data_IF_061506045806
#
_entry.id   IF_061506045806
#
_cell.length_a   1.000
_cell.length_b   1.000
_cell.length_c   1.000
_cell.angle_alpha   90.00
_cell.angle_beta   90.00
_cell.angle_gamma   90.00
#
_symmetry.space_group_name_H-M   'P 1'
#
loop_
_entity.id
_entity.type
_entity.pdbx_description
1 polymer ?
#
# COMPACT_ATOMS: atom_id res chain seq x y z
N UNK A 1 -13.13 -50.54 27.25
CA UNK A 1 -14.38 -50.04 26.66
C UNK A 1 -14.43 -48.52 26.44
N UNK A 2 -13.20 -48.22 25.20
CA UNK A 2 -13.65 -48.38 23.65
C UNK A 2 -14.84 -47.64 23.60
N UNK A 3 -14.77 -46.36 22.62
CA UNK A 3 -14.45 -46.38 21.30
C UNK A 3 -14.45 -44.53 20.88
N UNK A 4 -13.04 -43.65 20.45
CA UNK A 4 -13.06 -43.32 19.40
C UNK A 4 -14.11 -42.27 18.72
N UNK A 5 -13.68 -41.58 18.22
CA UNK A 5 -12.89 -40.84 17.40
C UNK A 5 -13.01 -38.83 17.17
N UNK A 6 -12.09 -38.14 17.10
CA UNK A 6 -11.84 -36.90 16.34
C UNK A 6 -10.50 -36.82 16.13
N UNK A 7 -9.85 -36.94 14.59
CA UNK A 7 -8.66 -36.92 14.04
C UNK A 7 -9.01 -35.76 13.69
N UNK A 8 -7.61 -34.96 13.26
CA UNK A 8 -7.46 -33.69 12.67
C UNK A 8 -8.50 -33.06 10.96
N UNK A 9 -8.97 -31.80 10.85
CA UNK A 9 -9.66 -31.84 9.92
C UNK A 9 -9.05 -31.31 8.47
N UNK A 10 -8.25 -32.74 7.51
CA UNK A 10 -7.45 -32.44 6.62
C UNK A 10 -8.23 -32.07 5.76
N UNK A 11 -8.97 -30.46 5.52
CA UNK A 11 -9.99 -29.91 3.80
C UNK A 11 -9.02 -30.12 3.45
N UNK A 12 -9.07 -30.55 2.29
CA UNK A 12 -8.61 -30.62 0.78
C UNK A 12 -9.18 -29.56 0.27
N UNK A 13 -8.15 -28.50 -0.57
CA UNK A 13 -8.71 -27.18 -0.91
C UNK A 13 -9.11 -27.84 -2.71
N UNK A 14 -9.53 -27.42 -3.42
CA UNK A 14 -9.87 -27.93 -4.59
C UNK A 14 -8.68 -27.40 -5.77
N UNK A 15 -8.35 -28.86 -6.55
CA UNK A 15 -7.14 -27.81 -7.45
C UNK A 15 -7.45 -27.92 -8.68
N UNK A 16 -7.68 -26.89 -8.78
CA UNK A 16 -7.76 -26.25 -10.37
C UNK A 16 -7.49 -24.61 -10.47
N UNK A 17 -6.49 -24.09 -10.66
CA UNK A 17 -6.63 -22.51 -10.82
C UNK A 17 -6.63 -22.00 -11.61
N UNK A 18 -7.35 -22.51 -12.89
CA UNK A 18 -8.16 -21.61 -13.98
C UNK A 18 -9.50 -21.09 -13.80
N UNK A 19 -9.96 -22.01 -12.75
CA UNK A 19 -11.56 -21.85 -12.57
C UNK A 19 -12.01 -20.49 -11.56
N UNK A 20 -11.14 -20.14 -10.85
CA UNK A 20 -11.49 -18.68 -9.77
C UNK A 20 -11.09 -17.90 -11.11
N UNK A 21 -10.01 -17.59 -11.91
CA UNK A 21 -9.55 -16.64 -12.33
C UNK A 21 -11.02 -16.78 -13.83
N UNK A 22 -11.48 -17.74 -14.24
CA UNK A 22 -12.45 -17.71 -14.96
C UNK A 22 -13.92 -17.76 -14.87
N UNK A 23 -14.28 -18.23 -13.68
CA UNK A 23 -15.47 -17.62 -13.17
C UNK A 23 -16.01 -16.03 -12.74
N UNK A 24 -14.70 -15.88 -12.04
CA UNK A 24 -14.75 -14.08 -12.12
C UNK A 24 -15.12 -13.24 -13.32
N UNK A 25 -14.19 -13.71 -14.55
CA UNK A 25 -14.66 -13.70 -15.79
C UNK A 25 -15.76 -13.64 -16.24
N UNK A 26 -16.22 -14.51 -16.29
CA UNK A 26 -17.54 -15.43 -17.27
C UNK A 26 -18.50 -14.79 -15.98
N UNK A 27 -18.89 -14.38 -15.30
CA UNK A 27 -19.82 -14.10 -14.23
C UNK A 27 -20.29 -12.46 -14.54
N UNK A 28 -19.52 -11.94 -15.00
CA UNK A 28 -19.49 -10.54 -15.72
C UNK A 28 -19.96 -10.45 -17.56
N UNK A 29 -19.90 -11.96 -17.98
CA UNK A 29 -20.30 -11.50 -19.43
C UNK A 29 -21.83 -12.26 -19.71
N UNK A 30 -22.87 -12.37 -19.29
CA UNK A 30 -23.73 -12.75 -19.38
C UNK A 30 -25.34 -11.93 -18.66
N UNK A 31 -25.51 -10.68 -19.20
CA UNK A 31 -26.58 -10.16 -19.35
C UNK A 31 -26.43 -8.68 -20.20
N UNK A 32 -26.62 -9.11 -21.30
CA UNK A 32 -27.41 -8.43 -22.45
C UNK A 32 -28.04 -9.44 -23.37
N UNK A 33 -29.28 -8.89 -23.69
CA UNK A 33 -30.33 -7.72 -23.69
C UNK A 33 -31.46 -7.61 -24.14
N UNK A 34 -32.33 -7.36 -23.64
CA UNK A 34 -33.56 -6.74 -24.27
C UNK A 34 -34.66 -5.94 -23.64
N UNK A 35 -35.39 -5.11 -24.25
CA UNK A 35 -36.88 -4.02 -23.83
C UNK A 35 -36.95 -3.21 -23.11
N UNK A 36 -37.14 -1.78 -23.97
CA UNK A 36 -37.54 -1.14 -24.68
C UNK A 36 -38.44 0.48 -24.71
N UNK A 37 -37.78 0.97 -25.31
CA UNK A 37 -38.34 2.40 -25.79
C UNK A 37 -39.06 3.11 -25.32
N UNK A 38 -38.42 4.69 -25.67
CA UNK A 38 -39.42 6.10 -25.68
C UNK A 38 -39.65 7.15 -24.46
N UNK A 39 -38.58 7.82 -24.81
CA UNK A 39 -38.52 8.87 -24.17
C UNK A 39 -37.99 10.69 -24.68
N UNK A 40 -38.63 11.00 -25.82
CA UNK A 40 -38.30 11.97 -26.46
C UNK A 40 -37.69 13.30 -25.55
N UNK A 41 -36.23 13.52 -25.35
CA UNK A 41 -35.65 14.79 -24.88
C UNK A 41 -35.05 15.28 -25.77
N UNK A 42 -35.13 16.63 -25.96
CA UNK A 42 -34.22 17.84 -26.73
C UNK A 42 -32.77 17.56 -26.64
N UNK A 43 -31.81 17.69 -27.54
CA UNK A 43 -30.45 17.82 -28.10
C UNK A 43 -30.10 19.01 -27.82
N UNK A 44 -29.92 18.80 -26.38
CA UNK A 44 -28.84 20.30 -26.02
C UNK A 44 -27.46 20.05 -26.93
N UNK A 45 -26.89 20.52 -27.78
CA UNK A 45 -25.56 20.35 -28.03
C UNK A 45 -24.51 21.06 -26.96
N UNK A 46 -23.93 20.03 -26.23
CA UNK A 46 -22.75 19.73 -26.05
C UNK A 46 -21.38 19.74 -26.64
N UNK A 47 -21.02 21.20 -26.82
CA UNK A 47 -19.25 20.97 -27.65
C UNK A 47 -18.34 20.12 -26.43
N UNK A 48 -18.40 19.23 -27.34
CA UNK A 48 -17.09 18.41 -26.46
C UNK A 48 -17.24 16.96 -26.73
N UNK A 49 -17.03 16.94 -28.16
CA UNK A 49 -16.57 15.25 -28.80
C UNK A 49 -15.26 15.37 -28.08
N UNK A 50 -15.30 14.72 -27.03
CA UNK A 50 -13.63 13.92 -26.54
C UNK A 50 -12.88 13.92 -28.34
N UNK A 51 -12.00 14.47 -28.69
CA UNK A 51 -10.99 14.30 -29.28
C UNK A 51 -10.72 12.85 -29.52
N UNK A 52 -10.81 11.83 -30.29
CA UNK A 52 -10.11 10.60 -29.82
C UNK A 52 -8.97 10.71 -29.80
N UNK A 53 -7.79 10.75 -28.68
CA UNK A 53 -6.10 10.61 -28.94
C UNK A 53 -6.23 9.78 -30.03
N UNK A 54 -5.55 9.96 -30.92
CA UNK A 54 -4.71 8.69 -32.04
C UNK A 54 -3.68 8.60 -31.30
N UNK A 55 -3.32 7.87 -29.79
CA UNK A 55 -2.44 7.38 -29.30
C UNK A 55 -2.08 6.09 -29.50
N UNK A 56 -0.54 5.80 -29.43
CA UNK A 56 0.10 5.01 -29.68
C UNK A 56 -1.23 3.56 -28.40
N UNK A 57 -2.17 3.32 -28.74
CA UNK A 57 -2.83 2.65 -27.43
C UNK A 57 -2.78 0.98 -27.76
N UNK A 58 -2.46 0.04 -26.71
CA UNK A 58 -2.13 -1.17 -26.55
C UNK A 58 -2.80 -1.46 -25.33
N UNK A 59 -4.43 -2.06 -25.26
CA UNK A 59 -4.51 -2.64 -24.05
C UNK A 59 -3.40 -3.67 -23.11
N UNK A 60 -3.57 -3.41 -21.66
CA UNK A 60 -2.76 -4.29 -20.80
C UNK A 60 -3.05 -6.22 -21.41
N UNK A 61 -2.22 -6.63 -21.48
CA UNK A 61 -2.09 -8.13 -21.27
C UNK A 61 -2.08 -8.24 -19.73
N UNK A 62 -2.87 -8.27 -19.34
CA UNK A 62 -2.90 -8.83 -17.39
C UNK A 62 -2.39 -10.51 -17.56
N UNK A 63 -2.52 -11.47 -18.16
CA UNK A 63 -1.88 -12.32 -18.33
C UNK A 63 -0.35 -12.24 -18.47
N UNK A 64 -0.19 -11.62 -19.90
CA UNK A 64 1.42 -11.66 -19.46
C UNK A 64 2.15 -10.68 -18.61
N UNK A 65 3.41 -10.94 -18.03
CA UNK A 65 3.90 -10.69 -16.72
C UNK A 65 4.61 -9.49 -17.19
N UNK A 66 5.35 -9.59 -17.89
CA UNK A 66 5.97 -8.04 -18.34
C UNK A 66 5.12 -6.94 -18.81
N UNK A 67 3.63 -7.22 -19.31
CA UNK A 67 2.56 -6.05 -19.60
C UNK A 67 2.15 -5.43 -18.23
N UNK A 68 1.64 -6.81 -17.48
CA UNK A 68 1.17 -6.77 -16.05
C UNK A 68 2.07 -5.64 -14.95
N UNK A 69 3.28 -5.92 -15.15
CA UNK A 69 4.44 -5.45 -14.10
C UNK A 69 4.73 -3.87 -15.18
N UNK A 70 4.26 -3.78 -16.52
CA UNK A 70 4.82 -2.54 -16.88
C UNK A 70 3.36 -1.76 -16.47
N UNK A 71 2.31 -2.30 -16.23
CA UNK A 71 1.47 -1.69 -16.13
C UNK A 71 1.27 -1.05 -14.60
N UNK A 72 1.93 -1.92 -13.68
CA UNK A 72 2.02 -1.82 -12.27
C UNK A 72 3.26 -0.35 -12.04
N UNK A 73 4.06 -0.49 -12.93
CA UNK A 73 4.96 0.44 -12.93
C UNK A 73 4.92 1.69 -13.49
N UNK A 74 3.85 2.03 -14.49
CA UNK A 74 3.56 3.09 -15.05
C UNK A 74 2.43 3.94 -13.86
N UNK A 75 1.66 2.79 -13.48
CA UNK A 75 0.16 3.64 -12.34
C UNK A 75 0.73 3.77 -11.16
N UNK A 76 1.77 2.96 -10.77
CA UNK A 76 2.15 3.14 -9.15
C UNK A 76 3.36 4.58 -8.76
N UNK A 77 3.65 4.66 -10.32
CA UNK A 77 4.83 5.85 -10.16
C UNK A 77 4.96 6.53 -11.82
N UNK A 78 6.19 6.91 -12.00
CA UNK A 78 6.10 6.88 -13.87
C UNK A 78 7.00 5.72 -14.36
N UNK A 79 7.08 5.66 -15.56
CA UNK A 79 8.45 4.54 -16.38
C UNK A 79 8.98 6.12 -17.41
N UNK A 80 8.77 6.96 -16.93
CA UNK A 80 9.27 8.44 -17.24
C UNK A 80 10.52 8.39 -16.66
N UNK A 81 11.61 9.17 -17.05
CA UNK A 81 12.58 9.97 -17.15
C UNK A 81 12.66 10.60 -15.13
N UNK A 82 11.30 11.55 -14.94
CA UNK A 82 11.55 12.57 -14.10
C UNK A 82 10.60 11.68 -13.26
N UNK A 83 10.63 11.64 -11.70
CA UNK A 83 9.25 11.01 -10.50
C UNK A 83 8.19 11.94 -10.54
N UNK A 84 7.31 11.26 -10.64
CA UNK A 84 5.91 11.66 -10.17
C UNK A 84 5.59 11.86 -9.07
N UNK A 85 5.04 13.00 -7.99
CA UNK A 85 4.06 13.14 -6.47
C UNK A 85 3.01 12.05 -6.97
N UNK A 86 2.81 11.11 -5.84
CA UNK A 86 1.10 10.84 -5.62
C UNK A 86 1.17 11.32 -3.79
N UNK A 87 -0.43 11.30 -3.55
CA UNK A 87 -0.65 11.75 -2.29
C UNK A 87 -1.67 10.28 -1.20
N UNK A 88 -1.90 10.20 -0.11
CA UNK A 88 -2.63 10.05 0.45
C UNK A 88 -2.82 10.53 1.76
N UNK A 89 -3.88 10.67 2.58
CA UNK A 89 -4.47 10.42 3.74
C UNK A 89 -5.46 10.15 4.08
N UNK A 90 -5.82 10.12 5.41
CA UNK A 90 -6.89 9.66 6.48
C UNK A 90 -6.95 9.49 7.76
N UNK A 91 -7.66 8.80 8.23
CA UNK A 91 -7.94 8.71 9.81
C UNK A 91 -7.53 6.84 9.92
N UNK A 92 -6.52 7.21 11.51
CA UNK A 92 -5.75 6.18 12.24
C UNK A 92 -7.28 5.57 12.91
N UNK A 93 -7.64 4.50 13.46
CA UNK A 93 -8.64 4.19 14.38
C UNK A 93 -8.30 3.00 15.20
N UNK A 94 -8.42 3.36 16.36
CA UNK A 94 -8.03 2.27 17.70
C UNK A 94 -9.14 1.04 17.75
N UNK A 95 -8.75 -0.27 17.71
CA UNK A 95 -10.06 -0.76 17.62
C UNK A 95 -8.78 -2.08 19.24
N UNK A 96 -9.57 -1.76 20.51
CA UNK A 96 -9.41 -1.98 21.46
C UNK A 96 -10.60 -3.36 21.81
N UNK A 97 -10.17 -4.15 21.92
CA UNK A 97 -10.99 -5.60 22.64
C UNK A 97 -12.41 -5.79 21.42
N UNK A 98 -13.37 -5.72 21.93
CA UNK A 98 -14.81 -5.93 21.31
C UNK A 98 -14.87 -4.17 21.14
N UNK A 99 -14.34 -3.44 21.74
CA UNK A 99 -15.41 -2.23 21.13
C UNK A 99 -14.79 -1.61 20.07
N UNK A 100 -16.26 -0.69 19.96
CA UNK A 100 -15.89 0.15 18.34
C UNK A 100 -14.47 0.55 18.09
N UNK A 101 -14.21 0.68 16.58
CA UNK A 101 -13.12 1.44 16.59
C UNK A 101 -13.34 2.93 17.04
N UNK A 102 -12.05 3.78 17.25
CA UNK A 102 -12.10 5.08 18.21
C UNK A 102 -11.02 5.98 17.10
N UNK A 103 -11.19 6.82 16.65
CA UNK A 103 -10.31 7.62 15.49
C UNK A 103 -9.47 7.92 16.84
N UNK A 104 -8.13 8.17 16.42
CA UNK A 104 -6.99 8.52 17.10
C UNK A 104 -6.53 9.67 16.84
N UNK A 105 -5.54 9.97 15.17
CA UNK A 105 -4.86 11.08 14.62
C UNK A 105 -5.68 10.71 13.05
N UNK A 106 -5.01 11.55 12.24
CA UNK A 106 -5.28 11.38 11.02
C UNK A 106 -3.45 10.97 10.54
N UNK A 107 -3.38 10.35 9.45
CA UNK A 107 -1.85 9.75 8.66
C UNK A 107 -2.29 10.19 7.21
N UNK A 108 -0.82 10.90 6.77
CA UNK A 108 -0.99 11.77 6.01
C UNK A 108 0.42 12.07 4.95
N UNK A 109 0.59 11.76 4.18
CA UNK A 109 2.06 11.51 3.12
C UNK A 109 2.03 11.62 1.50
N UNK A 110 3.08 11.27 0.60
CA UNK A 110 3.23 11.34 -0.59
C UNK A 110 4.16 10.16 -0.73
N UNK A 111 4.10 9.75 -1.71
CA UNK A 111 5.44 9.40 -2.37
C UNK A 111 5.97 9.83 -3.74
N UNK A 112 7.32 10.38 -4.03
CA UNK A 112 8.10 10.62 -5.16
C UNK A 112 8.36 9.65 -6.40
N UNK A 113 8.28 9.03 -6.73
CA UNK A 113 8.55 7.67 -7.70
C UNK A 113 8.33 7.69 -9.17
N UNK A 114 9.68 7.48 -9.37
CA UNK A 114 10.03 6.78 -10.73
C UNK A 114 10.78 5.05 -10.68
N UNK A 115 10.16 4.34 -11.92
CA UNK A 115 10.41 3.34 -12.35
C UNK A 115 11.31 3.31 -13.30
N UNK A 116 12.65 2.59 -13.58
CA UNK A 116 13.21 1.86 -14.81
C UNK A 116 12.44 1.00 -15.52
N UNK A 117 12.23 0.53 -16.60
CA UNK A 117 11.88 -0.67 -16.74
C UNK A 117 13.34 -1.33 -17.18
N UNK A 118 13.77 -2.35 -17.32
CA UNK A 118 14.98 -2.95 -17.60
C UNK A 118 14.86 -3.42 -18.85
N UNK A 119 15.66 -4.06 -19.94
CA UNK A 119 15.94 -4.66 -20.97
C UNK A 119 15.45 -5.87 -20.65
N UNK A 120 15.44 -6.36 -19.77
CA UNK A 120 14.92 -7.82 -19.13
C UNK A 120 13.78 -7.71 -18.83
N UNK A 121 12.93 -6.85 -18.98
CA UNK A 121 11.32 -6.37 -18.16
C UNK A 121 11.22 -6.60 -17.16
N UNK A 122 12.21 -6.70 -16.16
CA UNK A 122 12.42 -6.36 -14.71
C UNK A 122 12.28 -4.92 -14.80
N UNK A 123 11.45 -4.35 -13.34
CA UNK A 123 11.84 -3.15 -12.61
C UNK A 123 12.46 -2.59 -11.68
N UNK A 124 13.12 -1.67 -11.86
CA UNK A 124 13.21 -1.07 -11.01
C UNK A 124 12.73 0.25 -10.70
N UNK A 125 12.30 0.19 -8.76
CA UNK A 125 11.33 0.93 -8.35
C UNK A 125 12.23 2.43 -7.47
N UNK A 126 12.51 3.15 -7.85
CA UNK A 126 13.22 4.40 -7.33
C UNK A 126 12.74 5.42 -6.48
N UNK A 127 12.44 6.05 -5.18
CA UNK A 127 11.67 6.90 -4.63
C UNK A 127 11.67 7.49 -3.16
N UNK A 128 10.90 8.55 -2.82
CA UNK A 128 11.13 8.93 -1.63
C UNK A 128 9.71 8.59 -0.97
N UNK A 129 9.69 8.68 -0.03
CA UNK A 129 8.28 8.42 0.52
C UNK A 129 8.33 9.18 2.33
N UNK A 130 6.92 9.90 2.09
CA UNK A 130 7.14 10.09 4.03
C UNK A 130 5.69 9.65 4.44
N UNK A 131 5.00 9.16 5.64
CA UNK A 131 4.28 9.21 6.32
C UNK A 131 4.09 10.17 7.66
N UNK A 132 3.44 11.08 7.99
CA UNK A 132 2.81 12.37 9.03
C UNK A 132 1.40 11.35 10.04
N UNK A 133 1.97 11.77 10.89
CA UNK A 133 0.70 11.95 11.59
C UNK A 133 -0.20 13.11 12.36
N UNK A 134 -1.13 13.59 11.99
CA UNK A 134 -2.35 14.99 11.85
C UNK A 134 -3.32 14.42 13.12
N UNK A 135 -3.48 16.32 13.73
CA UNK A 135 -3.83 16.46 14.64
C UNK A 135 -5.59 16.21 13.80
N UNK A 136 -6.68 15.52 14.82
CA UNK A 136 -7.47 15.44 13.79
C UNK A 136 -8.97 16.57 13.69
N UNK A 137 -8.57 17.55 14.67
CA UNK A 137 -9.19 18.86 14.53
C UNK A 137 -8.77 19.78 13.64
N UNK A 138 -7.53 20.22 13.45
CA UNK A 138 -6.84 21.01 12.36
C UNK A 138 -6.71 20.41 11.78
N UNK A 139 -5.79 19.18 11.75
CA UNK A 139 -5.21 18.98 10.18
C UNK A 139 -3.42 19.16 10.32
N UNK A 140 -3.02 19.75 11.20
CA UNK A 140 -1.89 19.78 11.17
C UNK A 140 -1.16 18.83 12.25
N UNK A 141 0.13 18.58 11.25
CA UNK A 141 1.33 16.99 12.24
C UNK A 141 1.26 17.66 13.47
N UNK A 142 1.20 16.40 13.78
CA UNK A 142 1.63 16.36 15.30
C UNK A 142 3.35 15.87 15.03
N UNK A 143 3.95 16.93 16.41
CA UNK A 143 5.10 16.85 17.17
C UNK A 143 4.98 15.65 18.62
N UNK A 144 4.12 16.01 19.32
CA UNK A 144 3.42 15.54 20.10
C UNK A 144 2.09 14.80 20.28
N UNK A 145 1.54 13.79 21.03
CA UNK A 145 0.30 13.10 21.30
C UNK A 145 0.09 12.79 22.66
N UNK A 146 -0.99 12.87 23.16
CA UNK A 146 -1.57 12.81 24.18
C UNK A 146 -1.91 11.31 24.07
N UNK A 147 -1.52 10.05 24.86
CA UNK A 147 -2.30 9.22 25.10
C UNK A 147 -3.30 8.99 25.83
N UNK A 148 -4.28 8.24 25.24
CA UNK A 148 -5.68 8.39 26.24
C UNK A 148 -5.75 7.24 27.05
N UNK A 149 -4.62 6.02 26.98
CA UNK A 149 -4.98 5.11 27.38
C UNK A 149 -3.80 4.77 29.09
N UNK A 150 -2.50 5.49 28.80
CA UNK A 150 -1.61 5.52 29.66
C UNK A 150 -1.20 6.88 29.93
N UNK A 151 -2.33 8.42 29.64
CA UNK A 151 -2.20 9.23 30.17
C UNK A 151 -0.99 9.97 29.69
N UNK A 152 0.26 9.37 29.63
CA UNK A 152 1.64 10.05 28.86
C UNK A 152 1.67 11.04 27.49
N UNK A 153 2.20 11.77 27.60
CA UNK A 153 2.72 12.94 26.34
C UNK A 153 3.72 12.23 25.69
N UNK A 154 3.92 11.92 24.22
CA UNK A 154 4.64 11.13 23.96
C UNK A 154 4.64 12.06 22.46
N UNK A 155 6.41 12.04 22.57
CA UNK A 155 6.68 12.10 21.20
C UNK A 155 6.27 11.25 19.69
N UNK A 156 5.86 12.02 18.89
CA UNK A 156 5.88 10.72 17.29
C UNK A 156 6.55 10.87 16.77
N UNK A 157 7.24 9.30 16.64
CA UNK A 157 8.29 9.25 15.34
C UNK A 157 7.37 8.67 13.93
N UNK A 158 7.53 9.94 13.02
CA UNK A 158 7.42 9.86 11.35
C UNK A 158 8.13 9.13 10.61
N UNK A 159 7.79 8.21 9.89
CA UNK A 159 8.35 7.73 8.86
C UNK A 159 8.97 7.99 7.33
N UNK A 160 10.44 8.49 7.23
CA UNK A 160 10.88 9.00 6.41
C UNK A 160 11.86 8.68 5.93
N UNK A 161 11.70 7.79 4.37
CA UNK A 161 12.14 7.51 3.31
C UNK A 161 13.17 7.85 2.50
N UNK A 162 14.22 8.44 2.14
CA UNK A 162 14.88 9.03 1.20
C UNK A 162 14.99 7.80 -0.07
N UNK A 163 15.21 6.73 0.45
CA UNK A 163 15.39 6.01 -0.71
C UNK A 163 14.97 4.30 -0.65
N UNK A 164 13.62 4.50 -1.13
CA UNK A 164 12.59 3.50 -1.29
C UNK A 164 12.97 3.02 -2.47
N UNK A 165 13.49 1.64 -2.61
CA UNK A 165 14.04 1.00 -3.55
C UNK A 165 14.01 -0.20 -4.23
N UNK A 166 13.66 -0.81 -5.42
CA UNK A 166 13.46 -2.10 -4.96
C UNK A 166 13.40 -2.61 -6.26
N UNK A 167 13.67 -3.96 -6.78
CA UNK A 167 13.67 -4.60 -8.01
C UNK A 167 12.10 -5.64 -8.26
N UNK A 168 11.76 -5.47 -9.01
CA UNK A 168 10.23 -6.46 -9.45
C UNK A 168 11.01 -7.13 -10.95
N UNK A 169 10.66 -8.67 -10.36
CA UNK A 169 11.65 -9.27 -11.51
C UNK A 169 10.20 -9.67 -12.08
N UNK A 170 10.19 -10.72 -13.41
CA UNK A 170 8.97 -10.93 -14.12
C UNK A 170 8.36 -12.58 -13.23
N UNK A 171 8.56 -13.01 -12.25
CA UNK A 171 8.09 -13.63 -11.23
C UNK A 171 7.72 -13.04 -9.93
N UNK A 172 6.55 -13.85 -9.89
CA UNK A 172 6.21 -13.40 -8.24
C UNK A 172 7.38 -12.86 -7.29
N UNK A 173 7.82 -11.43 -6.79
CA UNK A 173 8.52 -11.71 -5.64
C UNK A 173 8.02 -11.93 -4.29
N UNK A 174 8.89 -12.47 -3.76
CA UNK A 174 8.82 -13.10 -1.98
C UNK A 174 9.72 -11.59 -0.95
N UNK A 175 9.43 -11.01 -0.69
CA UNK A 175 9.11 -10.23 0.42
C UNK A 175 9.77 -10.56 1.50
N UNK A 176 11.11 -10.53 2.28
CA UNK A 176 11.42 -10.99 2.94
C UNK A 176 11.65 -9.67 4.15
N UNK A 177 10.65 -10.01 5.32
CA UNK A 177 11.02 -8.85 6.18
C UNK A 177 11.24 -9.20 7.67
N UNK A 178 12.56 -9.04 8.21
CA UNK A 178 12.84 -9.50 9.16
C UNK A 178 13.04 -11.18 8.94
N UNK A 179 12.39 -12.15 10.21
CA UNK A 179 12.48 -13.82 9.42
C UNK A 179 10.55 -14.13 8.79
N UNK A 180 10.36 -13.12 8.46
CA UNK A 180 8.93 -13.33 7.50
C UNK A 180 9.17 -13.26 6.22
N UNK A 181 8.59 -14.48 5.56
CA UNK A 181 7.99 -14.06 4.16
C UNK A 181 6.90 -14.04 3.78
N UNK A 182 6.51 -13.20 3.04
CA UNK A 182 5.73 -13.16 1.65
C UNK A 182 5.48 -12.31 0.56
N UNK A 183 4.23 -12.52 0.08
CA UNK A 183 4.13 -12.01 -1.20
C UNK A 183 2.74 -11.33 -1.29
N UNK A 184 2.65 -10.74 -2.72
CA UNK A 184 1.32 -9.56 -2.86
C UNK A 184 0.24 -10.78 -2.81
N UNK A 185 -1.07 -10.00 -2.38
CA UNK A 185 -2.24 -10.84 -2.51
C UNK A 185 -2.19 -12.14 -2.18
N UNK A 186 -1.37 -12.73 -1.01
CA UNK A 186 -1.27 -13.95 -0.64
C UNK A 186 -2.67 -14.47 -0.26
N UNK A 187 -2.80 -16.05 -1.31
CA UNK A 187 -3.97 -16.61 -0.89
C UNK A 187 -3.78 -18.24 -0.20
N UNK A 188 -2.53 -18.59 0.10
CA UNK A 188 -1.80 -19.74 0.60
C UNK A 188 -1.37 -20.45 -0.35
N UNK A 189 -1.27 -20.06 -1.18
CA UNK A 189 -1.22 -20.56 -2.14
C UNK A 189 0.17 -20.37 -3.57
N UNK A 190 1.15 -20.86 -4.23
CA UNK A 190 2.04 -20.40 -5.06
C UNK A 190 3.00 -20.09 -4.12
N UNK A 191 4.54 -19.41 -5.10
CA UNK A 191 5.82 -19.17 -4.32
C UNK A 191 6.46 -18.09 -5.49
N UNK A 192 7.60 -17.88 -4.92
CA UNK A 192 8.85 -17.54 -5.94
C UNK A 192 8.92 -17.81 -7.29
N UNK A 193 8.88 -19.00 -7.90
CA UNK A 193 9.04 -18.62 -9.17
C UNK A 193 7.53 -18.86 -10.22
N UNK A 194 6.59 -18.76 -9.45
CA UNK A 194 5.07 -18.10 -10.25
C UNK A 194 5.03 -16.84 -11.45
N UNK A 195 4.82 -16.35 -12.74
CA UNK A 195 4.91 -15.63 -13.17
C UNK A 195 4.58 -14.33 -12.26
N UNK A 196 5.13 -13.25 -12.50
CA UNK A 196 4.59 -12.00 -11.69
C UNK A 196 3.09 -11.46 -12.43
N UNK A 197 2.16 -11.62 -11.94
CA UNK A 197 0.01 -11.37 -12.45
C UNK A 197 -0.14 -10.66 -10.90
N UNK A 198 -0.04 -9.63 -10.90
CA UNK A 198 -1.13 -8.58 -10.44
C UNK A 198 -2.58 -9.25 -10.83
N UNK A 199 -3.39 -8.93 -9.64
CA UNK A 199 -5.10 -9.37 -10.00
C UNK A 199 -5.86 -7.90 -10.54
N UNK A 200 -5.44 -7.84 -11.57
CA UNK A 200 -6.10 -6.77 -12.61
C UNK A 200 -7.59 -7.02 -12.81
N UNK A 201 -8.24 -5.82 -12.65
CA UNK A 201 -9.32 -6.08 -13.48
C UNK A 201 -10.16 -4.97 -14.46
N UNK A 202 -10.25 -5.27 -15.69
CA UNK A 202 -10.74 -4.23 -17.05
C UNK A 202 -12.62 -4.57 -16.60
N UNK A 203 -13.04 -3.00 -16.32
CA UNK A 203 -14.46 -2.98 -16.04
C UNK A 203 -14.71 -1.71 -16.16
N UNK A 204 -15.29 -1.74 -17.56
CA UNK A 204 -16.13 -0.89 -18.48
C UNK A 204 -14.31 0.50 -18.73
N UNK A 205 -14.61 1.72 -18.70
CA UNK A 205 -13.14 2.74 -18.40
C UNK A 205 -12.09 2.27 -17.80
N UNK A 206 -12.03 1.30 -16.65
CA UNK A 206 -11.22 1.48 -15.66
C UNK A 206 -10.14 0.00 -15.52
N UNK A 207 -9.33 -0.16 -15.05
CA UNK A 207 -8.75 -1.00 -14.14
C UNK A 207 -8.63 -1.29 -13.04
N UNK A 208 -9.27 -1.80 -12.19
CA UNK A 208 -9.01 -2.32 -10.86
C UNK A 208 -7.93 -2.72 -10.48
N UNK A 209 -6.92 -2.49 -9.20
CA UNK A 209 -6.21 -3.49 -8.53
C UNK A 209 -6.57 -3.74 -7.18
N UNK A 210 -6.96 -4.71 -6.74
CA UNK A 210 -6.06 -5.30 -5.17
C UNK A 210 -5.21 -5.63 -5.15
N UNK A 211 -4.12 -4.73 -4.37
CA UNK A 211 -3.10 -4.99 -4.50
C UNK A 211 -2.62 -5.11 -2.20
N UNK A 212 -2.17 -6.47 -1.82
CA UNK A 212 -1.83 -6.80 -0.36
C UNK A 212 -1.09 -7.28 0.12
N UNK A 213 -0.49 -6.44 1.18
CA UNK A 213 0.54 -7.11 1.92
C UNK A 213 0.32 -7.59 3.35
N UNK A 214 0.65 -8.26 3.71
CA UNK A 214 0.27 -8.91 4.26
C UNK A 214 1.75 -9.40 5.60
N UNK A 215 2.18 -8.73 6.26
CA UNK A 215 3.50 -9.04 7.28
C UNK A 215 2.89 -10.36 8.55
N UNK A 216 4.60 -11.03 8.76
CA UNK A 216 4.24 -11.84 10.26
C UNK A 216 5.87 -12.07 10.41
N UNK A 217 6.32 -11.38 11.48
CA UNK A 217 7.78 -11.41 11.39
C UNK A 217 8.02 -11.13 13.44
N UNK A 218 9.74 -11.70 13.12
CA UNK A 218 10.05 -10.80 14.79
C UNK A 218 10.19 -9.41 14.73
N UNK A 219 9.54 -9.26 16.38
CA UNK A 219 9.36 -8.12 16.39
C UNK A 219 10.85 -6.81 16.54
N UNK A 220 11.39 -6.20 15.42
CA UNK A 220 12.17 -5.46 15.49
C UNK A 220 12.83 -4.38 17.28
N UNK A 221 11.50 -4.28 17.84
CA UNK A 221 10.43 -3.56 18.71
C UNK A 221 10.92 -4.24 19.89
N UNK A 222 11.72 -4.86 20.35
CA UNK A 222 11.63 -5.75 21.23
C UNK A 222 11.25 -5.49 22.74
N UNK A 223 10.27 -6.43 23.59
CA UNK A 223 10.17 -6.63 24.89
C UNK A 223 11.12 -6.41 25.78
N UNK A 224 12.31 -6.37 25.22
CA UNK A 224 13.29 -6.79 26.26
C UNK A 224 14.01 -5.11 26.09
N UNK A 225 13.77 -4.74 24.84
CA UNK A 225 15.03 -3.37 24.77
C UNK A 225 13.98 -2.39 24.87
N UNK A 226 12.46 -2.61 24.39
CA UNK A 226 11.79 -0.94 24.21
C UNK A 226 10.63 -1.87 25.15
N UNK A 227 10.65 -2.02 26.27
CA UNK A 227 9.29 -2.25 27.37
C UNK A 227 7.77 -1.57 27.01
N UNK A 228 8.18 -0.36 26.43
CA UNK A 228 7.08 0.43 26.54
C UNK A 228 6.62 0.42 25.34
N UNK A 229 7.36 0.67 24.49
CA UNK A 229 7.24 0.63 22.76
C UNK A 229 6.71 -0.76 22.55
N UNK A 230 6.92 -1.76 22.83
CA UNK A 230 7.08 -3.07 22.65
C UNK A 230 5.24 -3.47 22.12
N UNK A 231 4.91 -4.17 21.29
CA UNK A 231 3.62 -4.39 21.48
C UNK A 231 3.86 -6.09 21.51
N UNK A 232 5.12 -6.84 21.99
CA UNK A 232 4.97 -7.94 21.48
C UNK A 232 6.08 -8.76 21.08
N UNK A 233 6.36 -9.47 21.08
CA UNK A 233 7.88 -10.65 20.42
C UNK A 233 7.62 -10.84 18.54
N UNK A 234 6.38 -10.30 18.07
CA UNK A 234 5.83 -10.68 16.57
C UNK A 234 5.15 -9.50 16.66
N UNK A 235 5.08 -9.33 15.23
CA UNK A 235 4.27 -8.52 14.83
C UNK A 235 3.20 -8.71 13.02
N UNK A 236 2.98 -8.04 13.23
CA UNK A 236 1.59 -8.70 11.96
C UNK A 236 0.84 -7.17 11.37
N UNK A 237 1.91 -5.98 10.96
CA UNK A 237 1.47 -5.73 10.08
C UNK A 237 0.79 -5.51 8.68
N UNK A 238 -0.32 -5.37 7.94
CA UNK A 238 -0.70 -5.34 7.09
C UNK A 238 -1.30 -4.52 5.84
N UNK A 239 -1.37 -3.98 5.03
CA UNK A 239 -2.13 -3.02 3.84
C UNK A 239 -2.31 -3.29 2.67
N UNK A 240 -3.35 -3.15 2.23
CA UNK A 240 -4.87 -3.25 1.74
C UNK A 240 -4.79 -2.41 0.36
N UNK A 241 -4.71 -2.04 -0.66
CA UNK A 241 -4.78 -1.37 -1.41
C UNK A 241 -6.30 -1.68 -2.44
N UNK A 242 -7.10 -0.35 -2.96
CA UNK A 242 -8.16 -0.88 -3.66
C UNK A 242 -7.89 0.68 -5.10
N UNK A 243 -7.05 -0.01 -5.92
CA UNK A 243 -6.61 1.27 -6.96
C UNK A 243 -7.19 0.86 -8.23
N UNK A 244 -7.99 2.29 -8.69
CA UNK A 244 -8.59 2.40 -9.99
C UNK A 244 -7.96 3.44 -10.84
N UNK A 245 -7.22 2.90 -12.17
CA UNK A 245 -6.71 3.70 -12.93
C UNK A 245 -7.54 3.20 -14.23
N UNK A 246 -7.99 4.82 -14.97
CA UNK A 246 -8.45 5.17 -16.45
C UNK A 246 -7.32 3.91 -17.56
N UNK A 247 -8.46 3.36 -18.13
CA UNK A 247 -7.64 2.55 -19.58
C UNK A 247 -7.15 3.29 -20.35
N UNK A 248 -7.77 4.80 -20.70
CA UNK A 248 -7.38 5.64 -21.65
C UNK A 248 -6.13 5.81 -21.55
N UNK A 249 -5.54 5.71 -20.48
CA UNK A 249 -4.31 6.24 -19.98
C UNK A 249 -3.59 5.11 -19.60
N UNK A 250 -3.69 4.25 -18.99
CA UNK A 250 -2.46 2.99 -18.74
C UNK A 250 -2.45 2.09 -20.27
N UNK A 251 -3.42 1.93 -20.89
CA UNK A 251 -3.20 1.68 -22.36
C UNK A 251 -2.12 2.38 -23.18
N UNK A 252 -2.44 3.63 -23.14
CA UNK A 252 -1.91 4.60 -24.34
C UNK A 252 -0.27 4.83 -24.01
N UNK A 253 0.35 4.10 -24.92
CA UNK A 253 1.89 3.58 -25.07
C UNK A 253 2.95 4.70 -24.60
N UNK A 254 1.97 5.75 -25.00
CA UNK A 254 2.86 7.34 -25.26
C UNK A 254 2.68 7.94 -23.71
N UNK A 255 1.91 7.79 -23.15
CA UNK A 255 1.51 8.39 -21.59
C UNK A 255 2.42 7.23 -20.48
N UNK A 256 3.76 8.12 -20.25
CA UNK A 256 4.24 7.50 -19.23
C UNK A 256 4.30 7.47 -18.06
N UNK A 257 2.87 8.20 -17.36
CA UNK A 257 2.21 7.45 -16.14
C UNK A 257 0.97 7.77 -16.11
N UNK A 258 0.20 6.92 -15.84
CA UNK A 258 -1.31 6.56 -15.62
C UNK A 258 -1.81 7.41 -14.43
N UNK A 259 -2.46 7.89 -14.33
CA UNK A 259 -3.48 8.39 -12.69
C UNK A 259 -4.06 7.47 -11.91
N UNK A 260 -4.08 7.42 -11.20
CA UNK A 260 -5.26 6.55 -10.13
C UNK A 260 -5.60 7.02 -9.12
N UNK A 261 -6.65 6.78 -8.99
CA UNK A 261 -7.47 7.18 -7.30
C UNK A 261 -7.71 5.64 -6.64
N UNK A 262 -7.76 5.61 -5.31
CA UNK A 262 -7.63 4.45 -4.54
C UNK A 262 -8.26 4.59 -2.51
N UNK A 263 -8.21 3.43 -2.15
CA UNK A 263 -8.03 2.83 -1.03
C UNK A 263 -6.99 2.76 -0.39
N UNK A 264 -6.32 3.24 0.30
CA UNK A 264 -5.47 2.79 1.15
C UNK A 264 -5.95 2.32 2.38
N UNK A 265 -5.70 0.72 3.20
CA UNK A 265 -6.27 0.54 4.66
C UNK A 265 -5.22 -0.17 5.05
N UNK A 266 -5.26 -0.11 6.43
CA UNK A 266 -3.88 -1.12 7.26
C UNK A 266 -4.34 -1.25 8.49
N UNK A 267 -4.24 -2.30 8.67
CA UNK A 267 -3.74 -3.21 10.22
C UNK A 267 -2.99 -3.57 10.70
N UNK A 268 -2.49 -3.14 11.76
CA UNK A 268 -1.08 -3.41 12.76
C UNK A 268 -1.65 -3.29 14.46
N UNK A 269 -0.65 -3.96 14.99
CA UNK A 269 -0.23 -3.56 16.00
C UNK A 269 -0.27 -1.98 16.66
N UNK A 270 -0.38 -1.46 17.73
CA UNK A 270 0.32 0.23 17.94
C UNK A 270 1.25 0.32 17.42
N UNK A 271 1.79 1.55 16.99
CA UNK A 271 2.87 2.63 16.95
C UNK A 271 3.69 2.13 17.58
N UNK A 272 5.22 2.14 17.85
CA UNK A 272 6.26 1.89 18.88
C UNK A 272 6.16 3.33 19.88
N UNK A 273 5.79 4.24 18.84
CA UNK A 273 6.09 5.61 19.50
C UNK A 273 4.67 5.80 20.50
N UNK A 274 3.20 4.85 20.60
CA UNK A 274 2.64 5.57 21.15
C UNK A 274 2.81 4.91 22.43
N UNK A 275 4.14 4.29 23.00
CA UNK A 275 4.19 3.55 24.06
C UNK A 275 3.16 2.82 24.84
N UNK A 276 2.50 2.19 24.12
CA UNK A 276 1.48 1.01 24.48
C UNK A 276 1.87 -0.47 25.35
N UNK A 277 3.15 -0.57 25.14
CA UNK A 277 3.50 -1.78 25.84
C UNK A 277 3.18 -1.83 27.04
N UNK A 278 3.44 -3.01 27.73
CA UNK A 278 2.98 -3.12 29.41
C UNK A 278 1.61 -2.24 30.12
N UNK A 279 1.08 -1.63 28.66
CA UNK A 279 -0.50 -1.19 29.39
C UNK A 279 -1.43 -1.72 29.48
N UNK A 280 -1.70 -3.18 29.50
CA UNK A 280 -2.77 -3.79 29.86
C UNK A 280 -3.56 -3.54 28.59
N UNK A 281 -3.31 -2.62 27.40
CA UNK A 281 -4.43 -2.48 26.67
C UNK A 281 -3.95 -3.62 25.38
N UNK A 282 -5.42 -4.14 25.18
CA UNK A 282 -5.18 -5.25 24.03
C UNK A 282 -6.24 -3.96 23.01
N UNK A 283 -5.24 -4.38 21.79
CA UNK A 283 -5.92 -3.96 20.15
C UNK A 283 -4.87 -3.72 19.53
N UNK A 284 -5.62 -2.96 17.98
CA UNK A 284 -4.62 -3.27 16.99
C UNK A 284 -4.68 -1.41 16.39
N UNK A 285 -4.61 -1.32 15.58
CA UNK A 285 -4.39 0.31 14.60
C UNK A 285 -5.10 0.19 13.27
N UNK A 286 -6.46 0.19 12.98
CA UNK A 286 -6.91 -0.05 11.69
C UNK A 286 -6.73 1.61 11.03
N UNK A 287 -6.14 1.87 9.81
CA UNK A 287 -6.26 3.20 8.95
C UNK A 287 -6.80 2.43 7.56
N UNK A 288 -8.11 3.82 7.92
CA UNK A 288 -8.45 4.29 6.43
C UNK A 288 -8.57 5.82 5.74
N UNK A 289 -8.11 5.10 4.63
CA UNK A 289 -6.70 6.61 4.13
C UNK A 289 -7.64 6.59 2.04
N UNK A 290 -7.56 7.26 1.54
CA UNK A 290 -7.39 7.76 0.04
C UNK A 290 -6.13 7.65 -0.10
N UNK A 291 -5.90 7.35 -1.26
CA UNK A 291 -4.38 7.05 -1.88
C UNK A 291 -4.83 8.02 -3.26
N UNK A 292 -3.90 8.54 -3.86
CA UNK A 292 -4.38 8.95 -5.20
C UNK A 292 -2.81 9.78 -5.87
N UNK A 293 -2.46 9.13 -7.33
CA UNK A 293 -2.03 10.05 -8.21
C UNK A 293 -3.24 10.61 -9.26
N UNK A 294 -3.43 12.30 -9.33
CA UNK A 294 -4.15 12.79 -10.28
C UNK A 294 -3.76 13.85 -11.14
N UNK A 295 -2.76 14.27 -10.49
CA UNK A 295 -1.82 15.56 -11.27
C UNK A 295 -0.49 15.06 -11.56
N UNK A 296 0.45 13.97 -10.46
CA UNK A 296 1.21 13.46 -10.52
C UNK A 296 2.81 14.88 -10.12
N UNK A 297 1.79 15.67 -9.48
CA UNK A 297 2.88 17.05 -8.92
C UNK A 297 2.32 17.47 -8.08
N UNK A 298 2.43 18.21 -7.20
CA UNK A 298 2.52 19.06 -5.96
C UNK A 298 1.26 19.20 -5.23
N UNK A 299 -0.01 19.37 -6.39
CA UNK A 299 -1.51 19.18 -6.21
C UNK A 299 -1.86 18.12 -5.28
N UNK A 300 -1.13 17.03 -5.60
CA UNK A 300 -1.40 15.61 -4.75
C UNK A 300 -0.86 15.58 -3.90
N UNK A 301 0.16 16.01 -3.18
CA UNK A 301 0.61 16.69 -1.80
C UNK A 301 -0.43 17.17 -0.45
N UNK A 302 -0.82 16.45 0.60
CA UNK A 302 -1.56 17.16 1.20
C UNK A 302 -0.80 18.69 2.08
N UNK A 303 -1.66 19.65 2.00
CA UNK A 303 -0.85 20.96 2.36
C UNK A 303 -0.02 20.56 3.84
N UNK A 304 -0.27 20.36 4.69
CA UNK A 304 -0.24 20.10 6.13
C UNK A 304 1.84 19.47 6.02
N UNK A 305 1.46 18.07 4.82
CA UNK A 305 2.31 17.46 5.31
C UNK A 305 3.28 18.57 3.98
N UNK A 306 2.80 19.06 3.08
CA UNK A 306 3.87 20.04 2.38
C UNK A 306 4.62 21.34 3.23
N UNK A 307 3.89 21.73 3.95
CA UNK A 307 4.35 22.77 4.28
C UNK A 307 5.77 22.23 5.30
N UNK A 308 5.44 20.85 6.33
CA UNK A 308 6.34 20.72 6.86
C UNK A 308 7.25 19.98 6.23
N UNK A 309 7.38 19.62 5.00
CA UNK A 309 8.71 18.75 4.38
C UNK A 309 9.50 19.52 3.79
N UNK A 310 9.03 21.22 3.02
CA UNK A 310 9.55 22.33 2.54
C UNK A 310 10.37 22.65 3.61
N UNK A 311 9.56 22.84 5.09
CA UNK A 311 10.53 23.43 5.97
C UNK A 311 11.73 22.23 6.92
N UNK A 312 11.37 20.98 6.56
CA UNK A 312 12.24 19.68 7.74
C UNK A 312 12.72 19.43 6.75
N UNK A 313 12.70 18.95 5.62
CA UNK A 313 13.17 17.96 4.50
C UNK A 313 12.71 17.87 3.36
N UNK A 314 13.00 19.47 2.82
CA UNK A 314 12.93 19.54 1.39
C UNK A 314 13.53 18.20 0.50
N UNK A 315 15.10 18.24 0.35
CA UNK A 315 15.32 16.91 -0.24
C UNK A 315 14.45 15.81 -0.35
N UNK A 316 13.33 15.51 0.44
CA UNK A 316 11.89 14.59 -0.15
C UNK A 316 11.62 14.97 -1.39
N UNK A 317 11.17 16.26 -1.85
CA UNK A 317 10.59 16.63 -2.62
C UNK A 317 12.08 16.53 -4.34
N UNK A 318 13.06 16.66 -3.58
CA UNK A 318 13.97 16.57 -4.79
C UNK A 318 14.13 15.31 -6.01
N UNK A 319 14.85 15.24 -6.91
CA UNK A 319 14.44 13.86 -7.69
C UNK A 319 14.81 12.47 -6.95
N UNK A 320 14.68 11.09 -6.91
CA UNK A 320 15.17 10.64 -6.26
C UNK A 320 16.18 9.98 -7.11
N UNK A 321 17.79 9.82 -5.95
CA UNK A 321 18.46 9.36 -6.53
C UNK A 321 18.77 7.60 -6.57
N UNK A 322 19.12 7.20 -7.63
CA UNK A 322 19.35 5.67 -7.83
C UNK A 322 20.09 4.93 -7.14
N UNK A 323 19.84 3.72 -6.80
CA UNK A 323 21.29 3.40 -6.15
C UNK A 323 20.91 1.75 -6.24
N UNK A 324 21.60 0.89 -5.32
CA UNK A 324 21.67 -0.76 -4.74
C UNK A 324 19.91 -0.71 -4.31
N UNK A 325 19.32 -1.88 -3.97
CA UNK A 325 18.25 -2.51 -3.69
C UNK A 325 18.58 -2.84 -1.67
N UNK A 326 17.71 -1.46 -1.54
CA UNK A 326 17.94 -1.84 -0.03
C UNK A 326 16.81 -2.74 0.71
N UNK A 327 15.83 -3.36 0.15
CA UNK A 327 14.94 -4.07 0.79
C UNK A 327 13.77 -3.00 1.00
N UNK A 328 13.01 -3.94 1.48
CA UNK A 328 11.37 -3.17 2.33
C UNK A 328 12.21 -2.79 3.75
N UNK A 329 12.07 -1.72 4.52
CA UNK A 329 12.52 -1.26 5.42
C UNK A 329 10.76 -0.11 6.44
N UNK A 330 10.45 -1.34 6.98
CA UNK A 330 9.29 -0.69 7.44
C UNK A 330 9.71 0.65 8.67
N UNK A 331 8.13 1.15 9.30
CA UNK A 331 8.45 1.93 10.52
C UNK A 331 8.99 0.95 11.52
N UNK A 332 8.71 0.04 12.35
CA UNK A 332 9.27 -0.63 12.92
C UNK A 332 10.70 -0.92 13.32
N UNK A 333 11.45 -1.28 11.63
CA UNK A 333 12.57 -1.34 11.66
C UNK A 333 13.26 -0.15 11.98
N UNK A 334 13.26 0.86 11.11
CA UNK A 334 13.15 2.23 11.44
C UNK A 334 13.46 2.88 13.09
N UNK A 335 12.15 2.90 13.42
CA UNK A 335 12.02 2.97 14.94
C UNK A 335 13.08 2.38 15.75
N UNK A 336 13.58 1.11 15.25
CA UNK A 336 14.25 0.33 16.63
C UNK A 336 15.70 0.61 16.16
N UNK A 337 16.24 1.18 14.76
CA UNK A 337 17.35 1.89 14.40
C UNK A 337 18.04 3.04 15.12
N UNK A 338 16.33 4.20 14.86
CA UNK A 338 16.92 5.30 15.26
C UNK A 338 16.53 5.77 16.43
N UNK A 339 15.70 5.08 17.49
CA UNK A 339 15.46 5.59 19.03
C UNK A 339 16.45 4.31 19.76
N UNK A 340 16.87 5.15 20.55
CA UNK A 340 17.32 4.05 21.46
C UNK A 340 17.09 3.26 22.15
N UNK A 341 17.34 2.02 22.73
CA UNK A 341 16.11 1.05 23.62
C UNK A 341 16.16 1.94 25.14
N UNK A 342 15.13 1.17 25.75
CA UNK A 342 14.58 1.60 26.67
C UNK A 342 15.47 1.26 27.92
N UNK A 343 15.69 -0.21 28.05
CA UNK A 343 16.47 -0.99 29.10
C UNK A 343 17.64 -0.07 28.93
N UNK A 344 18.31 -0.04 30.17
CA UNK A 344 19.92 0.66 30.08
C UNK A 344 20.69 -0.89 29.14
N UNK A 345 22.02 -0.80 28.75
CA UNK A 345 22.88 -2.02 28.07
C UNK A 345 22.39 -2.46 27.46
N UNK A 346 20.90 -2.54 26.90
CA UNK A 346 20.05 -3.66 26.06
C UNK A 346 20.94 -3.66 24.78
N UNK A 347 22.03 -4.53 24.40
CA UNK A 347 22.36 -4.33 22.35
C UNK A 347 21.63 -5.55 22.14
N UNK A 348 21.22 -5.13 20.60
CA UNK A 348 20.52 -6.30 20.04
C UNK A 348 21.87 -7.43 19.70
N UNK A 349 21.35 -8.68 19.52
CA UNK A 349 22.51 -9.45 18.84
C UNK A 349 21.29 -9.16 17.58
N UNK A 350 22.69 -9.13 16.59
CA UNK A 350 22.28 -8.96 15.60
C UNK A 350 22.33 -10.28 14.51
#
# INVERSE_FOLDING_TARGET
MENRLRGPLTGAYPKDNAMIYESVCASISRRTLFGGVAGLATAATLPGIAQARTGNIRPLDIMDPRDNLYGFAKMWGTIGEKAVLSGYQGVQYAIVGANRAKPVFGYAGFGNIRNAIEPDGSVRVIGKECGYFTDLATGEILDHWDNPWTGERVEVFNFLNDKFRGTLGLTRKVFKVGDGETVNNDIGKGGAGEPYRLPWQPIGDQYLLGWDYAHEYTNPVTPAGWPKASTGKRVNPSEHFTLFTPRAAIDDRDVVSAPYTGGFMRQAPWWPWMRMGQSGVDGVLMGRMHTYKITGGMDDVPPAVRKRVERDRPDLFEEPVDGPDLGVIGTLEHYAEQVPPETPGYSRKK
#
